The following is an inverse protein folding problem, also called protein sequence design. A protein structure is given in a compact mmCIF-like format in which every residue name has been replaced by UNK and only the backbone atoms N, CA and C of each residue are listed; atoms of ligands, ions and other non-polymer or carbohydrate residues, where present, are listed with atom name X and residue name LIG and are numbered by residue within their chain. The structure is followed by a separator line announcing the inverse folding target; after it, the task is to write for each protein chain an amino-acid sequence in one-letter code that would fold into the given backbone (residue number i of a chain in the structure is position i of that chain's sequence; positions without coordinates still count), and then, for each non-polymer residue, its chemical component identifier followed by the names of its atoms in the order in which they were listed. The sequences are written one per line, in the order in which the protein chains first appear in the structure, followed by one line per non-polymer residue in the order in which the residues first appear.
data_IF_564953685746
#
_entry.id   IF_564953685746
#
_cell.length_a   1.000
_cell.length_b   1.000
_cell.length_c   1.000
_cell.angle_alpha   90.00
_cell.angle_beta   90.00
_cell.angle_gamma   90.00
#
_symmetry.space_group_name_H-M   'P 1'
#
loop_
_entity.id
_entity.type
_entity.pdbx_description
1 polymer ?
#
# COMPACT_ATOMS: atom_id res chain seq x y z
N UNK A 1 -6.85 8.08 12.44
CA UNK A 1 -5.71 7.65 12.82
C UNK A 1 -5.50 6.50 13.64
N UNK A 2 -4.78 6.17 14.18
CA UNK A 2 -4.56 4.77 14.69
C UNK A 2 -4.89 3.43 14.13
N UNK A 3 -6.11 3.82 13.24
CA UNK A 3 -6.64 2.19 12.33
C UNK A 3 -5.61 2.01 11.65
N UNK A 4 -5.48 0.27 11.07
CA UNK A 4 -4.96 -0.74 10.41
C UNK A 4 -5.76 -0.79 8.84
N UNK A 5 -4.98 0.16 7.65
CA UNK A 5 -5.56 0.22 6.54
C UNK A 5 -5.68 -1.50 6.11
N UNK A 6 -6.69 -1.38 5.23
CA UNK A 6 -6.58 -2.54 4.24
C UNK A 6 -5.57 -2.84 3.34
N UNK A 7 -4.85 -3.45 2.80
CA UNK A 7 -4.37 -3.01 1.45
C UNK A 7 -4.22 -4.44 0.90
N UNK A 8 -5.52 -4.30 -0.25
CA UNK A 8 -5.64 -5.83 -1.14
C UNK A 8 -4.81 -5.25 -2.94
N UNK A 9 -3.85 -6.25 -3.36
CA UNK A 9 -3.08 -6.36 -3.98
C UNK A 9 -3.31 -7.67 -4.79
N UNK A 10 -3.62 -7.27 -6.01
CA UNK A 10 -4.28 -8.75 -7.41
C UNK A 10 -3.19 -8.14 -8.41
N UNK A 11 -2.43 -9.66 -9.14
CA UNK A 11 -1.66 -9.42 -10.31
C UNK A 11 -1.79 -10.42 -11.49
N UNK A 12 -0.90 -10.62 -11.81
CA UNK A 12 -0.42 -12.16 -13.07
C UNK A 12 0.62 -12.95 -12.70
N UNK A 13 1.62 -12.14 -12.54
CA UNK A 13 2.66 -12.42 -12.33
C UNK A 13 3.14 -11.65 -10.93
N UNK A 14 3.92 -12.74 -9.70
CA UNK A 14 4.50 -11.98 -8.67
C UNK A 14 5.73 -11.74 -8.57
N UNK A 15 6.44 -12.17 -9.69
CA UNK A 15 7.78 -12.73 -9.74
C UNK A 15 8.81 -13.03 -8.21
N UNK A 16 8.41 -14.35 -8.04
CA UNK A 16 8.49 -14.90 -6.88
C UNK A 16 8.84 -14.36 -5.71
N UNK A 17 7.83 -12.85 -5.67
CA UNK A 17 8.41 -11.78 -4.34
C UNK A 17 9.41 -11.08 -4.29
N UNK A 18 9.27 -10.13 -3.30
CA UNK A 18 10.27 -9.05 -3.49
C UNK A 18 10.05 -8.30 -2.36
N UNK A 19 10.68 -6.86 -2.20
CA UNK A 19 10.24 -5.77 -1.43
C UNK A 19 8.95 -4.98 -1.71
N UNK A 20 8.18 -4.31 -0.49
CA UNK A 20 7.32 -3.37 -0.55
C UNK A 20 7.60 -2.02 0.83
N UNK A 21 7.06 -1.03 0.43
CA UNK A 21 6.52 -0.10 0.83
C UNK A 21 5.31 0.40 0.96
N UNK A 22 4.85 0.74 2.10
CA UNK A 22 3.38 1.41 2.14
C UNK A 22 3.73 2.97 2.96
N UNK A 23 3.34 4.02 1.99
CA UNK A 23 3.26 5.65 2.39
C UNK A 23 2.29 6.32 2.32
N UNK A 24 2.86 7.81 3.06
CA UNK A 24 1.44 8.25 3.07
C UNK A 24 2.19 9.77 2.84
N UNK A 25 1.36 10.50 1.93
CA UNK A 25 1.76 12.12 1.81
C UNK A 25 0.42 12.97 1.93
N UNK A 26 0.95 13.58 2.32
CA UNK A 26 0.01 14.66 2.81
C UNK A 26 -0.10 15.96 1.65
N UNK A 27 1.07 16.46 1.16
CA UNK A 27 1.54 17.31 -0.06
C UNK A 27 1.65 16.86 -1.51
N UNK A 28 0.17 15.99 -1.80
CA UNK A 28 0.16 15.32 -3.24
C UNK A 28 1.06 15.24 -3.87
N UNK A 29 2.18 13.69 -3.36
CA UNK A 29 3.09 13.38 -3.41
C UNK A 29 4.47 13.60 -3.56
N UNK A 30 4.56 14.95 -2.93
CA UNK A 30 6.16 15.43 -3.02
C UNK A 30 6.19 14.98 -1.94
N UNK A 31 6.37 14.43 -0.54
CA UNK A 31 6.70 13.53 0.29
C UNK A 31 5.97 12.90 0.99
N UNK A 32 6.78 11.85 1.09
CA UNK A 32 6.32 10.46 1.78
C UNK A 32 6.74 10.09 2.76
N UNK A 33 6.16 9.72 4.11
CA UNK A 33 5.83 9.11 4.85
C UNK A 33 6.06 7.43 5.15
N UNK A 34 6.95 6.42 4.78
CA UNK A 34 6.82 4.98 5.28
C UNK A 34 6.00 4.77 6.26
N UNK A 35 5.18 3.70 6.23
CA UNK A 35 4.06 3.28 6.95
C UNK A 35 4.41 1.89 7.47
N UNK A 36 5.19 1.07 6.48
CA UNK A 36 5.25 -0.08 6.64
C UNK A 36 6.20 -0.66 5.45
N UNK A 37 7.21 -1.36 5.85
CA UNK A 37 8.23 -1.22 4.80
C UNK A 37 8.19 -3.21 5.18
N UNK A 38 8.50 -4.68 3.64
CA UNK A 38 8.31 -5.59 3.75
C UNK A 38 9.47 -5.97 2.53
N UNK A 39 10.33 -6.62 3.20
CA UNK A 39 11.55 -7.00 2.73
C UNK A 39 11.76 -8.71 2.40
N UNK A 40 11.79 -8.81 1.07
CA UNK A 40 11.86 -9.85 0.61
C UNK A 40 10.70 -10.79 0.41
N UNK A 41 9.96 -10.48 1.83
CA UNK A 41 8.43 -11.47 1.44
C UNK A 41 7.34 -10.68 0.90
N UNK A 42 7.32 -9.53 0.16
CA UNK A 42 6.02 -9.03 -0.52
C UNK A 42 5.99 -9.57 -1.22
N UNK A 43 4.76 -10.22 -1.87
CA UNK A 43 3.96 -10.68 -2.60
C UNK A 43 4.28 -11.97 -2.89
N UNK A 44 4.73 -12.88 -1.84
CA UNK A 44 5.21 -13.94 -1.65
C UNK A 44 3.88 -15.20 -1.63
N UNK A 45 3.98 -15.95 -2.08
CA UNK A 45 2.50 -16.86 -2.68
C UNK A 45 2.37 -17.60 -4.18
N UNK A 46 1.26 -17.91 -4.05
CA UNK A 46 0.73 -18.17 -5.28
C UNK A 46 0.60 -17.34 -6.38
N UNK A 47 1.12 -17.02 -7.40
CA UNK A 47 1.09 -16.14 -8.62
C UNK A 47 -0.34 -15.76 -8.69
N UNK A 48 -0.52 -14.71 -8.68
CA UNK A 48 -2.04 -14.15 -9.09
C UNK A 48 -2.38 -13.32 -8.00
N UNK A 49 -2.27 -13.37 -6.64
CA UNK A 49 -2.99 -12.83 -5.74
C UNK A 49 -4.07 -13.76 -5.41
N UNK A 50 -5.23 -12.71 -4.89
CA UNK A 50 -4.95 -11.70 -3.80
C UNK A 50 -4.10 -11.57 -2.91
N UNK A 51 -3.31 -10.75 -2.22
CA UNK A 51 -2.18 -10.47 -1.58
C UNK A 51 -2.75 -9.51 -0.38
N UNK A 52 -3.33 -9.81 0.42
CA UNK A 52 -3.52 -9.20 2.14
C UNK A 52 -2.62 -8.98 3.09
N UNK A 53 -2.81 -6.72 3.19
CA UNK A 53 -1.71 -6.68 4.32
C UNK A 53 -2.21 -5.38 4.75
N UNK A 54 -1.97 -5.05 6.08
CA UNK A 54 -2.52 -4.71 7.37
C UNK A 54 -1.25 -3.35 7.53
N UNK A 55 -1.83 -2.23 7.55
CA UNK A 55 -0.92 -0.69 7.24
C UNK A 55 -1.05 -0.02 8.40
N UNK A 56 -0.70 0.16 9.37
CA UNK A 56 -1.01 0.50 10.57
C UNK A 56 -0.55 2.52 10.58
N UNK A 57 -2.14 3.07 10.88
CA UNK A 57 -1.94 4.38 10.67
C UNK A 57 -1.18 5.01 12.06
N UNK A 58 0.08 6.06 12.53
CA UNK A 58 0.08 6.36 13.64
C UNK A 58 -0.91 7.11 14.68
N UNK A 59 -1.33 7.27 15.53
CA UNK A 59 -2.08 7.55 16.11
C UNK A 59 -2.40 8.77 16.44
N UNK A 60 -1.03 10.03 16.19
CA UNK A 60 -1.18 11.19 15.52
C UNK A 60 -1.30 11.59 14.22
N UNK A 61 -1.64 10.55 13.32
CA UNK A 61 -2.31 10.96 11.82
C UNK A 61 -3.10 12.32 11.73
N UNK A 62 -2.56 12.97 10.65
CA UNK A 62 -3.63 14.10 10.70
C UNK A 62 -4.77 13.47 9.83
N UNK A 63 -6.13 14.29 9.96
CA UNK A 63 -6.91 14.19 9.03
C UNK A 63 -7.19 14.87 8.08
N UNK A 64 -7.66 14.95 6.71
CA UNK A 64 -7.95 15.72 5.44
C UNK A 64 -7.23 14.43 4.44
N UNK A 65 -7.47 15.67 3.17
CA UNK A 65 -6.66 14.61 2.08
C UNK A 65 -5.51 14.04 2.20
N UNK A 66 -5.25 12.87 1.87
CA UNK A 66 -4.14 12.36 1.59
C UNK A 66 -3.77 11.28 0.60
N UNK A 67 -2.66 11.26 0.15
CA UNK A 67 -2.08 10.27 -0.46
C UNK A 67 -1.31 8.71 -0.29
N UNK A 68 -2.17 8.01 -0.25
CA UNK A 68 -1.46 6.59 -0.14
C UNK A 68 -0.73 5.85 -1.35
N UNK A 69 0.70 5.13 -1.16
CA UNK A 69 1.22 5.00 -1.98
C UNK A 69 1.34 3.09 -1.61
N UNK A 70 1.68 2.21 -2.65
CA UNK A 70 2.45 0.82 -2.81
C UNK A 70 3.35 0.72 -3.58
N UNK A 71 4.38 0.59 -3.15
CA UNK A 71 5.73 0.10 -4.06
C UNK A 71 5.87 -0.99 -3.84
N UNK A 72 6.55 -2.00 -5.48
CA UNK A 72 7.13 -2.73 -5.45
C UNK A 72 8.73 -3.05 -6.09
N UNK A 73 9.57 -3.64 -5.42
CA UNK A 73 10.65 -3.90 -6.37
C UNK A 73 10.75 -5.69 -6.47
N UNK A 74 10.66 -6.31 -7.52
CA UNK A 74 10.81 -7.60 -7.75
C UNK A 74 11.57 -8.29 -7.59
N UNK A 75 11.82 -9.61 -7.11
CA UNK A 75 13.06 -10.06 -6.97
C UNK A 75 13.57 -10.84 -7.72
N UNK A 76 12.89 -11.21 -8.88
CA UNK A 76 13.74 -11.94 -9.91
C UNK A 76 12.92 -11.44 -11.21
N UNK A 77 13.28 -11.71 -12.30
CA UNK A 77 13.04 -11.53 -13.82
C UNK A 77 13.65 -9.92 -14.23
N UNK A 78 13.34 -9.45 -14.82
CA UNK A 78 13.87 -7.56 -15.06
C UNK A 78 13.87 -6.89 -14.16
N UNK A 79 14.51 -5.91 -14.30
CA UNK A 79 14.36 -5.24 -12.87
C UNK A 79 13.30 -4.08 -12.62
N UNK A 80 12.22 -4.14 -11.92
CA UNK A 80 11.21 -3.90 -12.36
C UNK A 80 10.91 -2.84 -11.39
N UNK A 81 9.87 -1.75 -10.76
CA UNK A 81 9.64 -1.13 -9.77
C UNK A 81 7.95 -0.59 -9.93
N UNK A 82 6.90 -1.06 -9.68
CA UNK A 82 5.76 -0.52 -9.64
C UNK A 82 5.27 0.28 -8.48
N UNK A 83 4.51 1.05 -8.71
CA UNK A 83 3.78 1.86 -7.71
C UNK A 83 2.55 2.26 -8.29
N UNK A 84 1.80 2.31 -6.70
CA UNK A 84 0.64 2.77 -7.38
C UNK A 84 0.02 3.36 -6.10
N UNK A 85 -0.72 4.37 -6.50
CA UNK A 85 -1.06 5.57 -5.41
C UNK A 85 -2.97 5.65 -5.89
N UNK A 86 -3.40 5.73 -4.23
CA UNK A 86 -4.82 6.12 -3.89
C UNK A 86 -5.07 7.62 -3.48
N UNK A 87 -5.91 8.23 -4.37
CA UNK A 87 -6.28 9.09 -3.26
C UNK A 87 -7.29 9.45 -1.90
N UNK A 88 -6.90 9.61 -0.98
CA UNK A 88 -7.65 9.19 0.30
C UNK A 88 -8.10 10.46 1.35
N UNK A 89 -9.27 10.39 2.38
CA UNK A 89 -9.75 11.21 2.87
C UNK A 89 -9.34 10.67 4.48
N UNK A 90 -8.61 11.03 5.40
CA UNK A 90 -7.83 10.49 6.33
C UNK A 90 -9.15 11.46 7.68
N UNK A 91 -10.04 10.35 8.50
CA UNK A 91 -10.34 10.94 9.41
C UNK A 91 -9.48 10.91 10.44
N UNK A 92 -9.38 12.26 10.65
CA UNK A 92 -8.74 12.72 11.90
C UNK A 92 -8.86 12.21 13.34
N UNK A 93 -8.23 12.74 15.13
CA UNK A 93 -8.61 12.23 16.05
C UNK A 93 -9.73 13.06 16.89
N UNK A 94 -10.53 12.42 15.98
CA UNK A 94 -12.08 12.55 17.59
C UNK A 94 -13.01 11.36 17.29
N UNK A 95 -13.35 11.37 18.51
CA UNK A 95 -14.02 10.17 18.99
C UNK A 95 -15.11 9.77 18.56
N UNK A 96 -15.17 8.40 18.33
CA UNK A 96 -16.47 8.06 17.27
C UNK A 96 -16.95 8.02 16.52
N UNK A 97 -16.03 7.30 15.08
CA UNK A 97 -16.73 6.76 14.06
C UNK A 97 -15.76 6.17 13.04
N UNK A 98 -16.12 4.52 12.97
CA UNK A 98 -14.85 3.97 11.88
C UNK A 98 -16.02 4.04 10.89
N UNK A 99 -14.75 4.35 9.75
CA UNK A 99 -15.85 4.43 8.20
C UNK A 99 -14.45 4.41 7.24
N UNK A 100 -13.69 3.50 7.17
CA UNK A 100 -13.29 2.99 5.66
C UNK A 100 -13.46 1.70 4.96
N UNK A 101 -13.62 1.85 3.75
CA UNK A 101 -13.99 0.97 2.81
C UNK A 101 -12.64 0.67 2.68
N UNK A 102 -12.53 -0.90 2.16
CA UNK A 102 -11.32 -1.68 1.69
C UNK A 102 -10.65 -1.31 0.83
N UNK A 103 -9.62 -0.74 0.64
CA UNK A 103 -8.57 -0.04 -0.32
C UNK A 103 -8.05 -1.50 -1.08
N UNK A 104 -8.60 -1.62 -2.17
CA UNK A 104 -8.42 -2.42 -3.52
C UNK A 104 -7.16 -1.05 -3.93
N UNK A 105 -6.21 -2.23 -4.75
CA UNK A 105 -5.12 -1.65 -5.64
C UNK A 105 -5.45 -2.64 -6.38
N UNK A 106 -6.38 -2.57 -7.72
CA UNK A 106 -6.34 -3.58 -8.81
C UNK A 106 -5.00 -3.27 -9.92
N UNK A 107 -3.75 -3.59 -9.42
CA UNK A 107 -2.66 -3.46 -9.70
C UNK A 107 -2.45 -4.63 -11.33
N UNK A 108 -2.49 -3.99 -12.50
CA UNK A 108 -1.59 -4.69 -13.33
C UNK A 108 -0.53 -4.71 -13.69
N UNK A 109 0.03 -5.49 -13.00
CA UNK A 109 1.69 -6.24 -12.65
C UNK A 109 1.86 -6.92 -14.31
N UNK A 110 1.66 -6.16 -15.44
CA UNK A 110 2.27 -6.98 -17.20
C UNK A 110 2.85 -7.96 -16.65
N UNK A 111 2.66 -8.75 -17.37
CA UNK A 111 2.88 -10.61 -17.40
C UNK A 111 4.37 -9.82 -18.43
N UNK A 112 5.30 -9.78 -18.65
CA UNK A 112 6.64 -9.78 -20.21
C UNK A 112 6.78 -11.41 -20.30
#
# INVERSE_FOLDING_TARGET
AGQTLPFRIQGTDNHKGGHCQFALSYDNGHTWAVLRTILEDCLTGRGGGPYSYGVQLPHGAAGGPAVLSWIFFNKQGDREFYMNCIDVSLIGPKQGSSGITSILFPTRIPTI
#
